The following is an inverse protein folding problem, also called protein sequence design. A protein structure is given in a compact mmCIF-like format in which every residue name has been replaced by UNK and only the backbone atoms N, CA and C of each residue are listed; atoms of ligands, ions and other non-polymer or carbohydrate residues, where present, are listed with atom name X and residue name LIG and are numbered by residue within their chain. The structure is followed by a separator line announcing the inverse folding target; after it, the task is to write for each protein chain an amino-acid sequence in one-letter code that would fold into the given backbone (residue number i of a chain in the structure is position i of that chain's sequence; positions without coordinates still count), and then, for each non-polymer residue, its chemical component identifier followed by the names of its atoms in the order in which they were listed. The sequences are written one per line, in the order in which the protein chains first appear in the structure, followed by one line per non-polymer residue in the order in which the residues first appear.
data_IF_502977674222
#
_entry.id   IF_502977674222
#
_cell.length_a   1.000
_cell.length_b   1.000
_cell.length_c   1.000
_cell.angle_alpha   90.00
_cell.angle_beta   90.00
_cell.angle_gamma   90.00
#
_symmetry.space_group_name_H-M   'P 1'
#
loop_
_entity.id
_entity.type
_entity.pdbx_description
1 polymer ?
#
# COMPACT_ATOMS: atom_id res chain seq x y z
N UNK A 1 68.26 -64.21 27.53
CA UNK A 1 69.14 -63.43 28.65
C UNK A 1 68.88 -62.17 27.69
N UNK A 2 68.33 -60.81 28.14
CA UNK A 2 67.80 -60.22 29.34
C UNK A 2 66.05 -59.41 28.87
N UNK A 3 64.99 -60.05 29.59
CA UNK A 3 64.31 -58.88 30.60
C UNK A 3 63.71 -58.19 29.95
N UNK A 4 62.44 -58.16 30.52
CA UNK A 4 61.49 -57.15 31.37
C UNK A 4 61.32 -55.81 31.27
N UNK A 5 60.57 -54.66 30.83
CA UNK A 5 58.96 -54.62 31.14
C UNK A 5 58.48 -53.66 30.29
N UNK A 6 57.23 -54.25 30.90
CA UNK A 6 56.16 -52.65 30.82
C UNK A 6 55.70 -51.16 30.10
N UNK A 7 54.62 -50.91 29.28
CA UNK A 7 54.09 -49.49 29.14
C UNK A 7 53.25 -49.27 28.44
N UNK A 8 51.87 -49.35 29.12
CA UNK A 8 50.84 -49.18 28.32
C UNK A 8 50.75 -47.82 28.26
N UNK A 9 50.35 -46.74 27.46
CA UNK A 9 49.89 -45.37 27.08
C UNK A 9 49.28 -45.16 25.94
N UNK A 10 48.16 -45.36 26.45
CA UNK A 10 46.82 -44.74 25.65
C UNK A 10 47.19 -43.05 25.96
N UNK A 11 46.88 -41.74 25.01
CA UNK A 11 46.12 -40.61 25.78
C UNK A 11 45.22 -40.44 24.55
N UNK A 12 43.94 -40.32 24.58
CA UNK A 12 42.61 -39.37 24.76
C UNK A 12 42.86 -38.45 23.47
N UNK A 13 43.06 -39.20 22.46
CA UNK A 13 43.27 -38.21 20.87
C UNK A 13 41.83 -38.31 20.74
N UNK A 14 40.32 -39.06 21.18
CA UNK A 14 39.29 -39.20 20.63
C UNK A 14 38.03 -38.35 21.21
N UNK A 15 38.98 -37.51 22.35
CA UNK A 15 37.69 -36.67 23.11
C UNK A 15 37.40 -35.36 22.53
N UNK A 16 38.39 -34.65 21.89
CA UNK A 16 38.64 -33.66 21.57
C UNK A 16 38.04 -32.86 19.73
N UNK A 17 38.03 -34.29 19.55
CA UNK A 17 37.59 -34.07 18.00
C UNK A 17 35.88 -34.30 17.67
N UNK A 18 35.54 -35.04 18.95
CA UNK A 18 33.96 -34.86 19.12
C UNK A 18 33.57 -33.36 19.46
N UNK A 19 34.04 -32.75 20.33
CA UNK A 19 33.68 -31.38 20.74
C UNK A 19 33.80 -30.30 19.68
N UNK A 20 34.78 -30.15 19.01
CA UNK A 20 34.68 -29.44 17.77
C UNK A 20 33.48 -29.99 16.99
N UNK A 21 33.00 -30.95 16.92
CA UNK A 21 31.65 -31.18 16.00
C UNK A 21 30.47 -30.62 16.37
N UNK A 22 30.38 -30.69 17.60
CA UNK A 22 28.63 -29.62 18.30
C UNK A 22 28.87 -28.63 18.74
N UNK A 23 30.39 -27.68 18.32
CA UNK A 23 30.39 -26.47 18.67
C UNK A 23 30.25 -25.71 17.59
N UNK A 24 29.98 -26.29 16.17
CA UNK A 24 29.32 -25.98 14.99
C UNK A 24 28.28 -25.86 14.64
N UNK A 25 27.03 -26.50 15.42
CA UNK A 25 25.81 -26.84 15.20
C UNK A 25 24.67 -25.85 15.65
N UNK A 26 25.23 -24.75 16.59
CA UNK A 26 24.61 -24.04 17.51
C UNK A 26 24.31 -22.38 16.82
N UNK A 27 25.56 -22.55 15.89
CA UNK A 27 25.07 -20.79 15.21
C UNK A 27 24.26 -20.42 13.94
N UNK A 28 23.12 -21.71 13.85
CA UNK A 28 22.42 -20.98 13.03
C UNK A 28 21.01 -20.75 13.51
N UNK A 29 20.64 -20.28 14.28
CA UNK A 29 19.52 -18.97 14.38
C UNK A 29 19.46 -18.13 13.05
N UNK A 30 18.74 -18.83 12.07
CA UNK A 30 18.70 -17.58 11.19
C UNK A 30 17.50 -16.63 12.03
N UNK A 31 18.22 -15.36 12.51
CA UNK A 31 17.12 -14.92 13.00
C UNK A 31 16.06 -14.60 11.77
N UNK A 32 15.09 -15.15 11.63
CA UNK A 32 13.83 -15.33 10.27
C UNK A 32 12.92 -13.74 11.00
N UNK A 33 13.35 -12.61 10.10
CA UNK A 33 13.05 -11.57 10.28
C UNK A 33 11.70 -11.76 9.71
N UNK A 34 10.37 -11.67 10.17
CA UNK A 34 9.36 -11.69 9.37
C UNK A 34 8.82 -10.28 8.49
N UNK A 35 9.53 -10.49 7.35
CA UNK A 35 9.56 -9.11 6.65
C UNK A 35 7.60 -9.55 5.87
N UNK A 36 6.80 -9.44 6.54
CA UNK A 36 5.55 -10.06 5.99
C UNK A 36 4.83 -8.38 6.28
N UNK A 37 4.73 -7.67 5.02
CA UNK A 37 3.90 -5.92 5.40
C UNK A 37 3.22 -6.20 6.42
N UNK A 38 2.75 -5.27 6.72
CA UNK A 38 1.14 -4.88 7.42
C UNK A 38 -0.07 -5.52 6.62
N UNK A 39 -0.85 -6.33 7.21
CA UNK A 39 -2.16 -6.53 6.92
C UNK A 39 -2.26 -5.41 5.68
N UNK A 40 -2.90 -4.26 6.59
CA UNK A 40 -3.16 -2.74 6.27
C UNK A 40 -1.78 -1.86 5.45
N UNK A 41 -2.36 -1.49 4.10
CA UNK A 41 -0.98 -0.79 3.47
C UNK A 41 -1.73 0.63 2.84
N UNK A 42 -1.20 1.50 3.27
CA UNK A 42 -1.89 2.69 2.16
C UNK A 42 -0.40 3.23 1.38
N UNK A 43 -0.28 3.40 -0.42
CA UNK A 43 0.50 3.51 -1.16
C UNK A 43 -0.01 4.20 -2.43
N UNK A 44 0.53 4.16 -3.14
CA UNK A 44 0.23 5.07 -4.75
C UNK A 44 1.09 5.28 -5.22
N UNK A 45 0.28 6.22 -6.92
CA UNK A 45 1.07 6.52 -7.74
C UNK A 45 0.63 7.55 -8.09
N UNK A 46 1.76 7.91 -9.27
CA UNK A 46 1.35 9.46 -10.34
C UNK A 46 0.93 8.56 -11.57
N UNK A 47 -0.01 9.63 -12.41
CA UNK A 47 -0.48 8.78 -13.51
C UNK A 47 0.14 10.15 -14.55
N UNK A 48 -0.66 9.35 -16.04
CA UNK A 48 -1.09 10.95 -16.84
C UNK A 48 -1.71 12.33 -16.25
N UNK A 49 -2.70 11.34 -16.07
CA UNK A 49 -3.93 12.81 -15.73
C UNK A 49 -3.81 13.05 -14.35
N UNK A 50 -3.74 12.62 -13.41
CA UNK A 50 -3.51 12.10 -11.85
C UNK A 50 -3.41 11.38 -11.48
N UNK A 51 -3.28 11.80 -9.76
CA UNK A 51 -2.68 10.94 -8.63
C UNK A 51 -3.48 10.00 -8.53
N UNK A 52 -3.43 8.39 -8.21
CA UNK A 52 -3.92 7.15 -7.59
C UNK A 52 -3.55 6.93 -6.26
N UNK A 53 -4.00 7.70 -4.83
CA UNK A 53 -4.20 7.10 -3.80
C UNK A 53 -4.72 5.51 -3.12
N UNK A 54 -3.70 4.59 -2.92
CA UNK A 54 -4.32 2.97 -2.80
C UNK A 54 -4.38 2.75 -0.95
N UNK A 55 -5.42 2.47 -0.62
CA UNK A 55 -5.24 1.76 0.59
C UNK A 55 -6.08 0.15 0.39
N UNK A 56 -4.86 -0.61 1.13
CA UNK A 56 -5.15 -2.34 0.70
C UNK A 56 -5.33 -2.87 2.00
N UNK A 57 -6.23 -3.92 2.39
CA UNK A 57 -6.27 -5.01 3.61
C UNK A 57 -5.95 -6.21 2.90
N UNK A 58 -5.32 -7.44 3.57
CA UNK A 58 -5.29 -8.08 3.32
C UNK A 58 -5.64 -8.98 4.28
N UNK A 59 -6.40 -10.21 4.71
CA UNK A 59 -7.03 -11.08 5.12
C UNK A 59 -7.40 -12.35 4.97
N UNK A 60 -6.45 -13.37 5.07
CA UNK A 60 -6.46 -14.41 4.85
C UNK A 60 -5.86 -14.45 2.96
N UNK A 61 -6.84 -15.51 2.72
CA UNK A 61 -6.70 -15.01 1.24
C UNK A 61 -7.94 -13.96 0.55
N UNK A 62 -8.39 -12.68 1.32
CA UNK A 62 -8.85 -12.22 0.99
C UNK A 62 -8.53 -10.81 0.72
N UNK A 63 -8.56 -9.81 -0.32
CA UNK A 63 -7.82 -8.85 -0.63
C UNK A 63 -9.41 -7.34 -0.83
N UNK A 64 -9.11 -6.51 0.22
CA UNK A 64 -9.99 -5.32 -0.23
C UNK A 64 -9.02 -4.00 -0.39
N UNK A 65 -9.48 -3.59 -1.79
CA UNK A 65 -8.95 -2.14 -2.19
C UNK A 65 -9.73 -1.12 -2.01
N UNK A 66 -9.28 0.03 -1.80
CA UNK A 66 -9.68 0.97 -1.99
C UNK A 66 -8.66 2.12 -2.44
N UNK A 67 -8.98 2.67 -4.25
CA UNK A 67 -8.15 3.54 -5.12
C UNK A 67 -8.81 4.83 -5.17
N UNK A 68 -8.01 5.86 -5.07
CA UNK A 68 -8.93 7.37 -5.13
C UNK A 68 -7.86 7.78 -6.00
N UNK A 69 -8.76 7.98 -6.90
CA UNK A 69 -7.86 9.23 -7.86
C UNK A 69 -8.28 10.45 -7.89
N UNK A 70 -7.55 11.43 -8.00
CA UNK A 70 -7.43 12.78 -8.14
C UNK A 70 -6.70 13.59 -9.43
N UNK A 71 -7.64 14.33 -10.28
CA UNK A 71 -7.34 14.98 -11.61
C UNK A 71 -5.93 15.58 -10.95
N UNK A 72 -4.81 16.10 -12.23
CA UNK A 72 -4.19 17.58 -11.71
C UNK A 72 -4.98 18.10 -11.95
N UNK A 73 -5.59 18.23 -13.01
CA UNK A 73 -6.26 19.69 -13.62
C UNK A 73 -7.25 19.19 -13.46
N UNK A 74 -8.75 19.97 -14.38
CA UNK A 74 -10.03 19.44 -14.54
C UNK A 74 -10.18 18.10 -14.74
N UNK A 75 -11.49 17.69 -13.62
CA UNK A 75 -12.06 16.61 -13.63
C UNK A 75 -12.75 16.21 -12.23
N UNK A 76 -13.62 14.85 -12.22
CA UNK A 76 -14.07 14.58 -10.84
C UNK A 76 -12.78 13.73 -10.16
N UNK A 77 -12.87 13.85 -8.85
CA UNK A 77 -12.61 12.68 -8.29
C UNK A 77 -13.41 11.32 -7.87
N UNK A 78 -12.50 10.67 -8.06
CA UNK A 78 -13.15 8.55 -8.16
C UNK A 78 -12.56 8.02 -7.32
N UNK A 79 -13.58 7.56 -6.45
CA UNK A 79 -12.88 6.30 -5.49
C UNK A 79 -13.46 5.00 -6.03
N UNK A 80 -12.55 4.13 -5.95
CA UNK A 80 -12.92 2.87 -6.34
C UNK A 80 -13.07 1.98 -5.49
N UNK A 81 -13.33 0.55 -4.81
CA UNK A 81 -13.37 -0.49 -4.34
C UNK A 81 -13.68 -1.78 -4.72
N UNK A 82 -12.58 -2.41 -4.50
CA UNK A 82 -12.54 -3.49 -4.85
C UNK A 82 -12.05 -4.66 -3.59
N UNK A 83 -13.05 -6.00 -4.02
CA UNK A 83 -12.85 -7.22 -3.10
C UNK A 83 -12.35 -8.26 -4.14
N UNK A 84 -11.94 -8.97 -3.97
CA UNK A 84 -11.29 -10.36 -4.34
C UNK A 84 -11.41 -11.61 -2.65
N UNK A 85 -11.74 -12.85 -3.39
CA UNK A 85 -11.65 -14.11 -2.01
C UNK A 85 -10.77 -14.59 -3.69
N UNK A 86 -9.44 -15.02 -2.89
CA UNK A 86 -8.58 -15.39 -3.82
C UNK A 86 -8.08 -14.84 -5.15
N UNK A 87 -8.42 -15.58 -6.47
CA UNK A 87 -7.84 -14.77 -7.09
C UNK A 87 -10.08 -14.33 -7.80
N UNK A 88 -10.87 -14.57 -7.38
CA UNK A 88 -11.91 -13.74 -7.74
C UNK A 88 -12.51 -12.71 -7.27
N UNK A 89 -12.38 -11.86 -8.42
CA UNK A 89 -13.03 -10.58 -7.96
C UNK A 89 -14.73 -10.90 -7.54
N UNK A 90 -14.97 -10.25 -6.02
CA UNK A 90 -15.98 -10.13 -6.01
C UNK A 90 -17.07 -8.95 -5.86
N UNK A 91 -16.53 -8.01 -5.99
CA UNK A 91 -17.14 -6.34 -5.52
C UNK A 91 -16.21 -5.34 -6.51
N UNK A 92 -16.88 -4.91 -7.52
CA UNK A 92 -16.38 -3.25 -8.02
C UNK A 92 -17.76 -2.30 -7.22
N UNK A 93 -17.18 -1.28 -6.58
CA UNK A 93 -17.95 -0.48 -6.69
C UNK A 93 -17.34 0.97 -6.71
N UNK A 94 -17.72 2.19 -7.86
CA UNK A 94 -16.87 3.41 -8.01
C UNK A 94 -17.97 4.05 -7.95
N UNK A 95 -17.35 5.52 -7.09
CA UNK A 95 -17.85 6.76 -6.90
C UNK A 95 -17.28 7.63 -7.93
N UNK A 96 -18.22 8.59 -8.63
CA UNK A 96 -17.64 9.70 -9.00
C UNK A 96 -18.08 10.88 -8.57
N UNK A 97 -16.99 11.55 -7.97
CA UNK A 97 -17.85 13.09 -7.18
C UNK A 97 -18.10 13.76 -8.01
N UNK A 98 -19.21 14.28 -8.91
CA UNK A 98 -19.46 14.49 -10.14
C UNK A 98 -20.77 15.64 -9.36
N UNK A 99 -21.50 16.47 -10.54
CA UNK A 99 -22.76 17.02 -10.22
C UNK A 99 -23.37 17.01 -11.20
N UNK A 100 -24.35 15.61 -11.58
CA UNK A 100 -24.76 14.88 -10.21
C UNK A 100 -23.69 13.86 -9.95
N UNK A 101 -23.68 13.24 -8.55
CA UNK A 101 -22.69 11.95 -8.77
C UNK A 101 -23.13 10.87 -9.01
N UNK A 102 -22.37 10.02 -9.56
CA UNK A 102 -22.61 8.67 -9.99
C UNK A 102 -22.21 7.61 -9.22
N UNK A 103 -22.91 6.89 -8.49
CA UNK A 103 -22.18 5.27 -8.10
C UNK A 103 -22.44 4.19 -9.44
N UNK A 104 -21.78 3.37 -9.39
CA UNK A 104 -21.58 1.97 -10.20
C UNK A 104 -21.51 1.00 -9.18
N UNK A 105 -21.88 0.18 -9.34
CA UNK A 105 -21.61 -1.64 -8.56
C UNK A 105 -21.76 -2.62 -9.45
N UNK A 106 -21.39 -3.22 -9.36
CA UNK A 106 -20.97 -4.81 -9.91
C UNK A 106 -20.68 -5.57 -8.63
N UNK A 107 -21.53 -6.74 -8.70
CA UNK A 107 -21.01 -8.13 -7.38
C UNK A 107 -20.88 -9.00 -8.16
N UNK A 108 -20.10 -10.12 -8.09
CA UNK A 108 -19.57 -11.79 -8.82
C UNK A 108 -20.25 -12.97 -7.90
N UNK A 109 -20.49 -13.59 -8.56
CA UNK A 109 -20.73 -14.95 -7.81
C UNK A 109 -19.69 -15.86 -7.60
N UNK A 110 -19.33 -16.52 -6.74
CA UNK A 110 -18.53 -17.67 -6.81
C UNK A 110 -17.46 -18.21 -7.63
N UNK A 111 -18.23 -18.40 -8.45
CA UNK A 111 -17.80 -18.80 -10.14
C UNK A 111 -17.13 -17.37 -10.88
N UNK A 112 -16.90 -16.36 -10.51
CA UNK A 112 -16.97 -15.21 -11.26
C UNK A 112 -17.79 -14.44 -11.70
N UNK A 113 -18.98 -14.84 -12.20
CA UNK A 113 -20.00 -14.79 -12.77
C UNK A 113 -20.47 -13.22 -12.63
N UNK A 114 -21.41 -12.65 -13.69
CA UNK A 114 -22.12 -11.60 -13.07
C UNK A 114 -23.34 -12.06 -12.13
N UNK A 115 -23.18 -11.37 -10.83
CA UNK A 115 -24.65 -11.31 -10.10
C UNK A 115 -25.33 -10.03 -9.66
N UNK A 116 -24.70 -8.87 -9.90
CA UNK A 116 -25.51 -7.83 -10.01
C UNK A 116 -24.65 -6.89 -10.81
N UNK A 117 -25.36 -5.60 -11.52
CA UNK A 117 -24.71 -4.46 -11.73
C UNK A 117 -25.62 -3.07 -11.52
N UNK A 118 -25.45 -2.15 -11.22
CA UNK A 118 -26.09 -1.20 -11.48
C UNK A 118 -25.25 -0.04 -11.45
N UNK A 119 -25.68 1.06 -12.47
CA UNK A 119 -24.87 2.64 -12.58
C UNK A 119 -26.37 3.51 -11.85
N UNK A 120 -26.22 4.06 -11.30
CA UNK A 120 -27.14 5.24 -10.29
C UNK A 120 -26.63 6.52 -10.73
N UNK A 121 -27.30 7.65 -11.17
CA UNK A 121 -27.05 8.45 -11.76
C UNK A 121 -27.98 9.58 -11.21
N UNK A 122 -28.52 10.67 -10.84
CA UNK A 122 -29.08 11.39 -10.41
C UNK A 122 -30.68 10.61 -10.11
N UNK A 123 -30.65 9.29 -9.28
CA UNK A 123 -31.99 8.28 -8.81
C UNK A 123 -32.28 7.57 -10.13
N UNK A 124 -31.53 8.06 -10.99
CA UNK A 124 -31.81 7.08 -12.32
C UNK A 124 -30.73 5.78 -12.61
N UNK A 125 -31.42 4.56 -12.17
CA UNK A 125 -30.87 3.28 -12.05
C UNK A 125 -30.82 3.04 -14.01
N UNK A 126 -29.39 2.21 -14.00
CA UNK A 126 -29.06 1.70 -15.43
C UNK A 126 -28.19 0.27 -15.40
N UNK A 127 -28.72 -0.44 -15.99
CA UNK A 127 -27.76 -1.60 -16.54
C UNK A 127 -26.45 -0.96 -17.52
N UNK A 128 -25.38 -1.86 -16.60
CA UNK A 128 -23.88 -2.03 -17.49
C UNK A 128 -23.93 -2.61 -19.08
N UNK A 129 -23.31 -2.45 -19.83
CA UNK A 129 -23.05 -3.02 -20.74
C UNK A 129 -21.94 -4.25 -20.75
N UNK A 130 -21.83 -5.00 -21.50
CA UNK A 130 -20.81 -6.24 -20.76
C UNK A 130 -19.31 -5.41 -21.04
N UNK A 131 -19.09 -4.86 -22.31
CA UNK A 131 -18.15 -3.91 -22.82
C UNK A 131 -17.41 -3.39 -21.35
N UNK A 132 -18.61 -2.58 -20.45
CA UNK A 132 -18.38 -1.99 -19.33
C UNK A 132 -17.84 -2.64 -18.16
N UNK A 133 -18.78 -3.42 -18.21
CA UNK A 133 -18.26 -4.90 -17.10
C UNK A 133 -16.45 -5.28 -17.03
N UNK A 134 -16.05 -5.63 -18.25
CA UNK A 134 -14.88 -6.05 -19.03
C UNK A 134 -13.40 -5.24 -18.56
N UNK A 135 -14.14 -3.87 -19.10
CA UNK A 135 -13.28 -2.83 -18.99
C UNK A 135 -12.98 -2.43 -17.25
N UNK A 136 -14.12 -2.65 -16.10
CA UNK A 136 -14.07 -2.47 -15.16
C UNK A 136 -13.53 -3.59 -14.45
N UNK A 137 -13.63 -4.75 -15.00
CA UNK A 137 -12.37 -6.18 -14.23
C UNK A 137 -11.15 -5.89 -14.22
N UNK A 138 -10.89 -5.26 -16.00
CA UNK A 138 -9.25 -5.36 -16.58
C UNK A 138 -9.07 -4.55 -15.30
N UNK A 139 -9.44 -3.33 -15.09
CA UNK A 139 -8.85 -1.45 -14.26
C UNK A 139 -8.82 -2.07 -12.72
N UNK A 140 -9.87 -3.15 -12.81
CA UNK A 140 -9.78 -4.16 -11.08
C UNK A 140 -8.40 -4.56 -11.03
N UNK A 141 -8.02 -5.39 -12.32
CA UNK A 141 -6.79 -6.21 -11.95
C UNK A 141 -5.66 -5.72 -12.54
N UNK A 142 -5.64 -4.46 -12.96
CA UNK A 142 -4.25 -3.42 -13.25
C UNK A 142 -3.78 -2.62 -11.65
N UNK A 143 -4.80 -2.29 -10.87
CA UNK A 143 -4.80 -1.55 -9.67
C UNK A 143 -4.63 -2.82 -8.81
N UNK A 144 -4.67 -4.13 -8.78
CA UNK A 144 -4.41 -4.49 -7.86
C UNK A 144 -2.91 -5.07 -8.14
N UNK A 145 -2.53 -5.52 -8.96
CA UNK A 145 -1.31 -5.91 -9.44
C UNK A 145 -0.10 -4.96 -9.32
N UNK A 146 -0.81 -2.84 -9.51
CA UNK A 146 0.11 -2.29 -9.36
C UNK A 146 0.43 -2.07 -7.48
N UNK A 147 -0.88 -2.42 -6.98
CA UNK A 147 -0.79 -2.66 -5.91
C UNK A 147 0.12 -3.29 -4.76
N UNK A 148 0.03 -4.79 -5.76
CA UNK A 148 0.98 -5.71 -5.16
C UNK A 148 2.47 -5.50 -5.40
N UNK A 149 2.66 -4.57 -6.63
CA UNK A 149 4.11 -4.14 -7.00
C UNK A 149 4.58 -3.16 -5.85
N UNK A 150 3.73 -2.23 -5.57
CA UNK A 150 4.10 -1.00 -4.69
C UNK A 150 4.13 -1.57 -3.25
N UNK A 151 3.55 -2.77 -3.25
CA UNK A 151 3.90 -3.34 -1.60
C UNK A 151 5.12 -4.19 -1.44
N UNK A 152 5.52 -4.74 -2.44
CA UNK A 152 6.79 -5.31 -2.74
C UNK A 152 8.06 -4.30 -2.69
N UNK A 153 7.68 -3.26 -3.63
CA UNK A 153 8.66 -1.86 -3.28
C UNK A 153 8.80 -1.14 -2.16
N UNK A 154 7.72 -1.76 -1.10
CA UNK A 154 7.43 -0.38 0.37
C UNK A 154 7.34 0.53 0.48
N UNK A 155 6.52 1.02 -0.75
CA UNK A 155 5.93 2.71 -1.33
C UNK A 155 4.78 2.84 -0.14
N UNK A 156 5.18 3.49 0.83
CA UNK A 156 4.12 4.27 1.80
C UNK A 156 3.64 5.44 1.03
N UNK A 157 2.18 5.82 1.36
CA UNK A 157 1.65 6.75 1.13
C UNK A 157 1.71 7.44 2.16
N UNK A 158 1.95 8.83 2.33
CA UNK A 158 1.71 10.03 3.45
C UNK A 158 0.48 10.74 3.56
N UNK A 159 -0.36 11.37 3.80
CA UNK A 159 -0.66 12.61 3.26
C UNK A 159 -1.34 13.63 4.85
N UNK A 160 -1.61 14.61 4.71
CA UNK A 160 -1.80 15.58 5.58
C UNK A 160 -1.76 17.09 5.33
N UNK A 161 -1.82 17.70 6.44
CA UNK A 161 -1.47 19.37 6.99
C UNK A 161 -0.59 20.05 6.61
N UNK A 162 -0.09 20.84 5.59
CA UNK A 162 1.38 21.50 5.08
C UNK A 162 1.31 22.83 6.60
N UNK A 163 2.15 22.66 7.17
CA UNK A 163 2.63 23.44 8.23
C UNK A 163 3.62 24.79 8.02
N UNK A 164 3.73 25.81 6.85
CA UNK A 164 4.34 26.39 6.00
C UNK A 164 5.74 27.19 7.03
N UNK A 165 5.86 27.51 8.68
CA UNK A 165 6.25 28.14 9.03
C UNK A 165 7.43 27.35 9.38
N UNK A 166 7.00 26.00 9.88
CA UNK A 166 7.79 24.71 10.63
C UNK A 166 8.64 23.61 9.37
N UNK A 167 7.54 23.80 7.89
CA UNK A 167 7.96 22.69 7.03
C UNK A 167 7.40 21.28 7.59
N UNK A 168 6.56 21.44 8.34
CA UNK A 168 6.22 20.35 9.10
C UNK A 168 4.78 19.96 8.52
N UNK A 169 4.58 18.74 8.61
CA UNK A 169 2.96 17.98 8.26
C UNK A 169 2.48 17.43 9.39
N UNK A 170 0.69 17.79 9.68
CA UNK A 170 0.52 17.23 10.44
C UNK A 170 -0.69 15.76 9.58
N UNK A 171 -0.46 14.80 9.41
CA UNK A 171 -0.44 14.06 9.06
C UNK A 171 -2.03 13.27 9.22
N UNK A 172 -2.64 12.63 8.31
CA UNK A 172 -4.19 12.03 8.58
C UNK A 172 -4.57 11.63 10.18
N UNK A 173 -3.25 10.45 10.30
CA UNK A 173 -3.22 9.79 11.01
C UNK A 173 -2.80 10.87 13.08
N UNK A 174 -2.91 12.20 12.41
CA UNK A 174 -2.56 13.16 13.95
C UNK A 174 -0.81 13.17 13.74
N UNK A 175 -0.22 12.82 13.51
CA UNK A 175 1.42 12.78 13.97
C UNK A 175 1.91 14.04 13.10
N UNK A 176 2.71 14.95 14.02
CA UNK A 176 3.66 16.06 13.28
C UNK A 176 4.70 15.35 13.04
N UNK A 177 5.11 15.68 11.66
CA UNK A 177 6.30 14.97 10.96
C UNK A 177 7.31 16.14 9.72
N UNK A 178 8.23 16.23 9.75
CA UNK A 178 8.98 16.85 8.68
C UNK A 178 9.18 16.08 7.64
N UNK A 179 8.83 16.04 6.37
CA UNK A 179 8.72 15.19 5.10
C UNK A 179 9.85 15.39 4.57
N UNK A 180 10.96 14.12 3.79
CA UNK A 180 12.28 13.94 3.70
C UNK A 180 12.01 14.22 2.00
N UNK A 181 11.11 15.78 1.97
CA UNK A 181 11.31 16.08 0.00
C UNK A 181 12.40 16.61 -0.49
N UNK A 182 12.63 16.68 -1.71
CA UNK A 182 13.45 17.33 -2.28
C UNK A 182 13.12 19.02 -2.36
N UNK A 183 13.63 20.10 -2.62
CA UNK A 183 13.72 21.61 -2.70
C UNK A 183 12.66 22.23 -4.06
N UNK A 184 12.99 21.20 -4.93
CA UNK A 184 11.54 21.24 -5.70
C UNK A 184 10.40 21.21 -5.44
N UNK A 185 9.92 20.18 -4.86
CA UNK A 185 8.97 20.02 -4.65
C UNK A 185 8.44 20.89 -2.91
N UNK A 186 9.09 20.73 -2.17
CA UNK A 186 8.68 21.73 -1.11
C UNK A 186 8.26 23.23 -1.76
N UNK A 187 9.35 23.70 -2.77
CA UNK A 187 8.72 25.01 -3.28
C UNK A 187 7.80 25.19 -4.10
N UNK A 188 7.38 23.73 -4.74
CA UNK A 188 5.85 23.72 -5.51
C UNK A 188 4.97 23.60 -4.15
N UNK A 189 5.00 22.78 -3.06
CA UNK A 189 3.84 23.14 -2.03
C UNK A 189 4.24 24.36 -1.10
N UNK A 190 5.14 25.41 -1.35
CA UNK A 190 5.12 26.65 -0.66
C UNK A 190 4.47 27.94 -1.60
N UNK A 191 4.40 27.50 -3.00
CA UNK A 191 4.11 28.24 -3.92
C UNK A 191 2.45 28.10 -4.29
N UNK A 192 2.09 26.94 -3.80
CA UNK A 192 0.60 26.45 -3.60
C UNK A 192 0.18 27.39 -2.26
N UNK A 193 0.87 27.11 -1.34
CA UNK A 193 0.50 27.46 0.41
C UNK A 193 0.43 29.18 0.09
N UNK A 194 1.29 29.81 -0.72
CA UNK A 194 1.14 31.34 -0.64
C UNK A 194 -0.17 31.77 -1.32
N UNK A 195 -1.03 30.93 -2.18
CA UNK A 195 -2.19 31.43 -3.32
C UNK A 195 -3.11 30.98 -2.29
N UNK A 196 -2.95 30.44 -0.99
CA UNK A 196 -4.19 29.72 -0.37
C UNK A 196 -4.19 30.82 0.85
N UNK A 197 -5.77 30.77 1.34
CA UNK A 197 -6.01 31.54 3.05
C UNK A 197 -5.61 30.32 4.22
N UNK A 198 -5.66 28.96 3.62
CA UNK A 198 -6.25 27.71 4.75
C UNK A 198 -4.93 26.96 4.46
N UNK A 199 -4.43 26.41 4.92
CA UNK A 199 -3.44 25.35 5.29
C UNK A 199 -3.61 24.47 4.41
N UNK A 200 -2.70 24.05 2.97
CA UNK A 200 -2.78 23.15 2.06
C UNK A 200 -2.73 21.74 2.76
N UNK A 201 -3.63 20.79 1.70
CA UNK A 201 -2.77 19.06 1.93
C UNK A 201 -1.89 18.91 1.08
N UNK A 202 -1.11 17.91 1.90
CA UNK A 202 -0.04 17.30 0.75
C UNK A 202 -0.29 15.65 0.93
N UNK A 203 -0.21 15.10 -0.21
CA UNK A 203 0.55 13.74 0.43
C UNK A 203 1.86 13.15 -0.87
N UNK A 204 2.44 12.65 -0.51
CA UNK A 204 3.70 11.81 -0.38
C UNK A 204 4.08 10.86 -0.69
N UNK A 205 4.75 9.68 -1.55
CA UNK A 205 5.23 8.66 -1.48
C UNK A 205 6.58 8.44 -0.64
N UNK A 206 6.40 7.60 0.22
CA UNK A 206 7.98 6.88 0.49
C UNK A 206 7.95 5.48 0.49
N UNK A 207 9.61 5.57 -0.28
CA UNK A 207 10.45 4.58 -0.27
C UNK A 207 11.97 4.47 0.22
N UNK A 208 12.65 3.29 -0.10
CA UNK A 208 13.80 2.62 0.47
C UNK A 208 14.36 3.68 -0.49
N UNK A 209 14.11 4.06 -1.67
CA UNK A 209 14.88 5.24 -2.61
C UNK A 209 14.68 6.76 -2.00
N UNK A 210 13.51 7.13 -1.25
CA UNK A 210 13.51 8.02 -0.68
C UNK A 210 12.34 8.79 -1.22
N UNK A 211 11.87 9.86 -0.91
CA UNK A 211 10.31 10.51 -0.88
C UNK A 211 10.39 11.67 -2.15
N UNK A 212 8.89 10.99 -2.80
CA UNK A 212 8.46 11.88 -3.71
C UNK A 212 7.19 13.00 -3.59
N UNK A 213 6.45 13.90 -3.76
CA UNK A 213 5.84 14.55 -3.39
C UNK A 213 4.71 13.85 -5.01
N UNK A 214 3.35 14.07 -4.24
CA UNK A 214 2.12 13.31 -5.34
C UNK A 214 1.32 14.08 -5.26
N UNK A 215 0.40 14.80 -4.24
CA UNK A 215 -0.53 15.88 -4.93
C UNK A 215 -0.15 17.27 -3.51
N UNK A 216 -0.43 18.30 -4.23
CA UNK A 216 -0.97 19.71 -3.13
C UNK A 216 -2.34 20.36 -4.00
N UNK A 217 -3.18 20.17 -2.66
CA UNK A 217 -4.35 20.89 -2.96
C UNK A 217 -5.05 21.76 -2.29
N UNK A 218 -5.64 22.28 -2.07
CA UNK A 218 -6.63 23.42 -1.10
C UNK A 218 -8.02 22.19 -0.51
N UNK A 219 -8.10 21.36 -0.78
CA UNK A 219 -9.04 19.98 -0.76
C UNK A 219 -8.08 19.51 0.62
N UNK A 220 -9.44 18.74 1.42
CA UNK A 220 -8.68 17.91 2.68
C UNK A 220 -8.72 16.25 2.08
N UNK A 221 -7.49 16.17 2.14
CA UNK A 221 -6.78 14.56 1.76
C UNK A 221 -7.58 13.56 2.84
N UNK A 222 -7.60 14.04 3.95
CA UNK A 222 -8.09 13.02 4.88
C UNK A 222 -9.21 12.37 5.18
N UNK A 223 -10.35 13.04 4.25
CA UNK A 223 -11.82 13.01 4.04
C UNK A 223 -11.45 11.45 3.26
N UNK A 224 -10.56 10.89 2.55
CA UNK A 224 -10.20 10.18 1.91
C UNK A 224 -9.80 8.60 2.89
N UNK A 225 -9.15 9.08 3.69
CA UNK A 225 -8.60 7.91 4.16
C UNK A 225 -9.31 6.80 5.01
N UNK A 226 -9.69 5.51 4.88
CA UNK A 226 -10.23 4.82 5.53
C UNK A 226 -10.02 4.52 6.80
N UNK A 227 -10.39 4.24 8.50
CA UNK A 227 -10.04 3.85 9.15
C UNK A 227 -9.59 2.53 8.89
N UNK A 228 -8.86 1.82 9.28
CA UNK A 228 -7.62 1.00 9.38
C UNK A 228 -8.78 -0.66 10.18
N UNK A 229 -9.21 0.02 11.33
CA UNK A 229 -10.22 -0.67 11.80
C UNK A 229 -11.47 -1.77 11.62
N UNK A 230 -12.16 -0.07 10.53
CA UNK A 230 -13.31 -0.47 10.21
C UNK A 230 -13.33 -1.09 8.88
N UNK A 231 -12.28 -0.27 7.96
CA UNK A 231 -12.26 -1.11 6.17
C UNK A 231 -11.66 -2.59 6.62
#
# INVERSE_FOLDING_TARGET
MNSFNEGVVSPLLSFWRRSLMLAGALFLTACSHNSSLPPFTASGFAEDQGAVRIWRKDSGDNVHLLAVFSPWRSGDTTSREYRWQGDNLTLININVYSKPPVNIRARFDDRGDLSFMQRESNGEKQQLSNDQIDLYRYRADQIRQISDALRQGRVVLRQGRWHAMEQTVTTCEGQTIKPDLDSQAIAHIERRQSRSSVDVSVAWLEAPEGSQLLLVANSDFCRWQPNEKTF
#
